data_IF_846229538356
#
_entry.id   IF_846229538356
#
_cell.length_a   1.000
_cell.length_b   1.000
_cell.length_c   1.000
_cell.angle_alpha   90.00
_cell.angle_beta   90.00
_cell.angle_gamma   90.00
#
_symmetry.space_group_name_H-M   'P 1'
#
loop_
_entity.id
_entity.type
_entity.pdbx_description
1 polymer ?
#
# COMPACT_ATOMS: atom_id res chain seq x y z
N UNK A 1 0.95 7.66 8.34
CA UNK A 1 1.28 7.18 7.57
C UNK A 1 0.67 7.19 6.21
N UNK A 2 0.97 6.18 5.06
CA UNK A 2 -0.07 6.26 3.94
C UNK A 2 0.19 4.31 3.60
N UNK A 3 -0.83 3.80 2.99
CA UNK A 3 -0.81 2.41 2.62
C UNK A 3 -0.84 2.82 0.74
N UNK A 4 0.00 2.08 0.33
CA UNK A 4 -0.14 2.39 -1.21
C UNK A 4 0.71 1.18 -1.83
N UNK A 5 0.02 1.14 -2.96
CA UNK A 5 -0.42 -0.33 -3.89
C UNK A 5 0.96 0.00 -5.12
N UNK A 6 1.89 -1.29 -4.96
CA UNK A 6 2.43 -1.11 -6.60
C UNK A 6 2.17 -2.53 -7.56
N UNK A 7 1.97 -1.57 -8.49
CA UNK A 7 1.80 -2.61 -9.66
C UNK A 7 2.64 -2.73 -10.75
N UNK A 8 2.99 -4.15 -10.60
CA UNK A 8 4.29 -4.74 -11.05
C UNK A 8 4.59 -4.31 -12.74
N UNK A 9 2.77 -4.37 -13.47
CA UNK A 9 3.12 -4.59 -15.09
C UNK A 9 3.26 -2.71 -15.41
N UNK A 10 2.72 -2.08 -14.58
CA UNK A 10 2.66 -0.40 -15.11
C UNK A 10 3.87 0.44 -14.77
N UNK A 11 4.19 -0.23 -13.42
CA UNK A 11 5.44 0.43 -12.35
C UNK A 11 4.19 1.65 -11.32
N UNK A 12 3.20 1.49 -11.24
CA UNK A 12 2.42 2.58 -10.70
C UNK A 12 2.65 2.66 -9.14
N UNK A 13 2.38 3.19 -8.66
CA UNK A 13 2.43 3.61 -7.60
C UNK A 13 1.07 4.23 -6.95
N UNK A 14 -0.41 3.37 -6.11
CA UNK A 14 -1.39 4.22 -5.62
C UNK A 14 -2.18 4.37 -4.87
N UNK A 15 -2.27 5.18 -4.39
CA UNK A 15 -2.80 5.44 -3.03
C UNK A 15 -4.18 4.76 -2.60
N UNK A 16 -4.18 4.08 -1.94
CA UNK A 16 -5.86 3.40 -1.23
C UNK A 16 -6.80 4.21 -1.92
N UNK A 17 -7.63 5.27 -2.13
CA UNK A 17 -8.20 6.10 -2.67
C UNK A 17 -8.54 5.72 -4.47
N UNK A 18 -6.62 5.84 -4.57
CA UNK A 18 -7.28 6.22 -6.01
C UNK A 18 -7.57 4.20 -6.27
N UNK A 19 -6.99 3.21 -5.75
CA UNK A 19 -7.61 2.33 -5.56
C UNK A 19 -9.19 1.90 -5.51
N UNK A 20 -9.12 2.75 -4.64
CA UNK A 20 -10.69 2.41 -4.22
C UNK A 20 -12.03 3.50 -5.31
N UNK A 21 -11.05 4.20 -5.84
CA UNK A 21 -12.06 4.95 -6.87
C UNK A 21 -11.76 4.30 -8.94
N UNK A 22 -11.28 3.17 -8.47
CA UNK A 22 -10.49 2.58 -9.79
C UNK A 22 -11.92 1.54 -9.43
N UNK A 23 -12.82 1.53 -10.29
CA UNK A 23 -13.92 -0.01 -10.08
C UNK A 23 -12.67 -1.00 -10.92
N UNK A 24 -13.09 -1.71 -10.32
CA UNK A 24 -12.75 -3.32 -11.46
C UNK A 24 -11.37 -3.85 -11.42
N UNK A 25 -11.18 -4.97 -11.44
CA UNK A 25 -9.87 -5.97 -10.62
C UNK A 25 -8.85 -5.49 -11.29
N UNK A 26 -7.76 -5.23 -10.97
CA UNK A 26 -6.35 -5.44 -12.23
C UNK A 26 -6.07 -6.54 -12.07
N UNK A 27 -5.82 -7.19 -13.55
CA UNK A 27 -5.40 -8.36 -14.71
C UNK A 27 -4.73 -9.43 -13.89
N UNK A 28 -3.68 -8.92 -12.75
CA UNK A 28 -2.64 -9.33 -12.36
C UNK A 28 -3.12 -9.63 -10.70
N UNK A 29 -3.90 -9.01 -10.31
CA UNK A 29 -3.66 -8.40 -8.73
C UNK A 29 -2.71 -7.94 -7.48
N UNK A 30 -2.93 -7.57 -6.88
CA UNK A 30 -1.79 -6.51 -6.16
C UNK A 30 -0.65 -7.33 -5.86
N UNK A 31 0.64 -6.84 -6.60
CA UNK A 31 2.06 -7.80 -5.86
C UNK A 31 2.35 -7.38 -4.62
N UNK A 32 2.38 -6.38 -4.13
CA UNK A 32 2.99 -5.80 -3.06
C UNK A 32 2.02 -4.15 -2.50
N UNK A 33 1.47 -4.62 -0.75
CA UNK A 33 1.23 -3.57 0.07
C UNK A 33 2.19 -2.93 0.32
N UNK A 34 2.29 -1.80 0.35
CA UNK A 34 3.56 -0.99 0.88
C UNK A 34 3.15 0.20 1.94
N UNK A 35 3.71 0.34 3.22
CA UNK A 35 3.24 1.33 4.36
C UNK A 35 4.40 2.13 3.88
N UNK A 36 4.17 3.12 3.77
CA UNK A 36 5.26 4.65 3.60
C UNK A 36 5.21 5.67 4.99
N UNK A 37 5.83 6.44 4.92
CA UNK A 37 5.62 7.65 5.74
C UNK A 37 5.26 8.67 5.01
N UNK A 38 4.68 9.62 5.81
CA UNK A 38 4.48 11.13 4.86
C UNK A 38 4.95 11.39 4.05
N UNK A 39 6.22 11.52 4.05
CA UNK A 39 7.25 11.80 2.89
C UNK A 39 7.68 10.62 1.95
N UNK A 40 6.76 9.87 1.80
CA UNK A 40 7.03 8.47 0.81
C UNK A 40 8.39 7.35 0.83
N UNK A 41 9.01 7.18 2.17
CA UNK A 41 9.60 6.52 2.74
C UNK A 41 9.19 5.51 3.12
N UNK A 42 9.39 3.92 2.16
CA UNK A 42 8.91 3.16 2.45
C UNK A 42 9.02 2.13 4.03
N UNK A 43 8.00 1.76 4.70
CA UNK A 43 8.70 1.22 5.93
C UNK A 43 7.94 -0.39 6.10
N UNK A 44 7.24 -0.67 5.21
CA UNK A 44 6.81 -2.08 4.97
C UNK A 44 6.67 -2.05 4.15
N UNK A 45 7.14 -3.66 3.29
CA UNK A 45 6.13 -4.50 2.19
C UNK A 45 5.59 -5.59 2.45
N UNK A 46 4.12 -5.79 1.90
CA UNK A 46 3.36 -7.17 2.28
C UNK A 46 2.52 -7.41 1.36
N UNK A 47 2.25 -8.87 1.59
CA UNK A 47 1.44 -9.44 -0.10
C UNK A 47 0.01 -9.29 0.79
N UNK A 48 -0.11 -8.73 1.11
CA UNK A 48 -1.92 -8.80 1.35
C UNK A 48 -1.75 -6.78 2.19
N UNK A 49 -3.18 -6.93 1.77
CA UNK A 49 -3.78 -5.20 2.71
C UNK A 49 -3.63 -5.35 4.65
N UNK A 50 -4.21 -6.69 4.89
CA UNK A 50 -4.11 -6.90 6.77
C UNK A 50 -3.06 -6.50 6.82
N UNK A 51 -2.24 -7.12 7.05
CA UNK A 51 -0.93 -6.88 7.34
C UNK A 51 0.00 -5.20 6.98
N UNK A 52 -0.34 -4.73 6.21
CA UNK A 52 -0.39 -3.70 5.61
C UNK A 52 -0.80 -2.73 6.59
N UNK A 53 -1.66 -3.22 7.10
CA UNK A 53 -2.95 -2.03 7.70
C UNK A 53 -2.61 -2.49 9.01
N UNK A 54 -2.08 -3.66 9.92
CA UNK A 54 -1.76 -3.17 10.95
C UNK A 54 -0.31 -2.89 10.86
N UNK A 55 0.60 -3.20 10.57
CA UNK A 55 2.02 -2.69 10.56
C UNK A 55 1.71 -0.81 10.54
N UNK A 56 0.54 -0.52 9.56
CA UNK A 56 0.08 1.17 9.45
C UNK A 56 -0.55 1.69 10.88
N UNK A 57 -1.18 0.48 11.68
CA UNK A 57 -1.99 1.02 13.20
C UNK A 57 -0.95 1.04 14.41
N UNK A 58 0.33 -0.37 14.54
CA UNK A 58 1.04 -0.30 15.24
C UNK A 58 2.37 0.26 15.50
N UNK A 59 2.87 0.98 13.83
CA UNK A 59 4.04 2.08 13.63
C UNK A 59 3.83 3.38 14.64
N UNK A 60 2.68 3.86 14.80
CA UNK A 60 2.00 5.54 14.93
C UNK A 60 2.74 5.14 16.59
N UNK A 61 2.58 4.22 17.02
CA UNK A 61 3.10 4.12 18.95
C UNK A 61 4.17 3.62 19.03
N UNK A 62 4.65 3.72 18.29
CA UNK A 62 6.78 3.37 18.27
C UNK A 62 7.46 4.97 17.99
N UNK A 63 7.04 6.02 17.31
CA UNK A 63 7.56 6.82 17.22
C UNK A 63 7.32 8.13 17.97
#
# INVERSE_FOLDING_TARGET
MQIQVYEPLTGDVLTRADVANMKLPFDHGWDSWWVTSPTGRILGRHDNYQAAELQARILPLAA
#
